data_IF_240395958634
#
_entry.id   IF_240395958634
#
_cell.length_a   1.000
_cell.length_b   1.000
_cell.length_c   1.000
_cell.angle_alpha   90.00
_cell.angle_beta   90.00
_cell.angle_gamma   90.00
#
_symmetry.space_group_name_H-M   'P 1'
#
loop_
_entity.id
_entity.type
_entity.pdbx_description
1 polymer ?
#
# COMPACT_ATOMS: atom_id res chain seq x y z
N UNK A 1 5.95 -14.46 17.41
CA UNK A 1 5.29 -13.85 16.13
C UNK A 1 3.59 -14.91 16.14
N UNK A 2 2.79 -14.56 15.84
CA UNK A 2 0.96 -14.81 15.90
C UNK A 2 1.32 -15.75 14.54
N UNK A 3 0.15 -16.72 14.69
CA UNK A 3 0.10 -17.57 13.58
C UNK A 3 -0.57 -17.01 12.07
N UNK A 4 -0.59 -17.26 10.89
CA UNK A 4 -1.76 -16.50 9.81
C UNK A 4 -3.18 -16.62 10.28
N UNK A 5 -3.62 -17.41 10.88
CA UNK A 5 -5.12 -17.54 11.54
C UNK A 5 -5.12 -16.59 12.59
N UNK A 6 -4.39 -16.36 13.35
CA UNK A 6 -4.70 -15.71 14.37
C UNK A 6 -4.39 -14.22 13.94
N UNK A 7 -3.73 -13.89 13.13
CA UNK A 7 -3.78 -12.51 12.37
C UNK A 7 -5.15 -11.82 11.91
N UNK A 8 -5.34 -13.14 10.97
CA UNK A 8 -6.63 -13.28 10.19
C UNK A 8 -7.66 -13.23 11.50
N UNK A 9 -7.70 -14.18 12.37
CA UNK A 9 -8.83 -14.07 13.16
C UNK A 9 -8.76 -12.46 13.89
N UNK A 10 -7.39 -11.89 14.49
CA UNK A 10 -7.63 -10.48 14.71
C UNK A 10 -7.91 -8.96 14.44
N UNK A 11 -8.00 -9.59 12.51
CA UNK A 11 -8.00 -8.52 11.69
C UNK A 11 -9.73 -8.30 11.68
N UNK A 12 -10.09 -9.54 11.70
CA UNK A 12 -11.72 -9.80 11.53
C UNK A 12 -12.92 -9.02 12.90
N UNK A 13 -11.70 -9.56 14.03
CA UNK A 13 -12.46 -8.99 15.25
C UNK A 13 -12.51 -7.49 15.27
N UNK A 14 -11.30 -6.79 14.50
CA UNK A 14 -10.75 -5.33 14.75
C UNK A 14 -11.97 -4.77 13.34
N UNK A 15 -12.36 -5.37 12.35
CA UNK A 15 -13.22 -4.65 11.67
C UNK A 15 -14.55 -5.37 12.12
N UNK A 16 -14.92 -6.12 12.95
CA UNK A 16 -16.12 -6.14 13.62
C UNK A 16 -17.10 -5.28 13.99
N UNK A 17 -18.18 -4.76 13.41
CA UNK A 17 -18.82 -3.35 13.69
C UNK A 17 -18.62 -2.32 13.10
N UNK A 18 -17.23 -2.14 12.53
CA UNK A 18 -16.58 -0.92 11.70
C UNK A 18 -16.29 -1.02 10.40
N UNK A 19 -16.68 -2.19 9.57
CA UNK A 19 -16.51 -2.57 8.37
C UNK A 19 -16.69 -1.03 7.10
N UNK A 20 -17.58 -0.79 7.69
CA UNK A 20 -18.03 0.64 6.50
C UNK A 20 -16.94 1.83 6.46
N UNK A 21 -15.73 2.20 7.67
CA UNK A 21 -14.98 2.92 7.86
C UNK A 21 -13.74 2.68 7.05
N UNK A 22 -13.23 1.46 6.62
CA UNK A 22 -12.48 1.05 6.22
C UNK A 22 -12.70 0.41 5.17
N UNK A 23 -13.69 -0.30 4.56
CA UNK A 23 -14.34 0.22 3.22
C UNK A 23 -14.05 1.50 2.29
N UNK A 24 -14.85 2.51 2.85
CA UNK A 24 -14.33 3.67 2.76
C UNK A 24 -13.10 4.55 2.53
N UNK A 25 -12.04 3.77 2.87
CA UNK A 25 -11.11 4.51 3.05
C UNK A 25 -10.87 3.49 1.83
N UNK A 26 -10.54 2.52 1.66
CA UNK A 26 -10.21 1.65 0.82
C UNK A 26 -10.70 1.78 -0.55
N UNK A 27 -12.24 2.23 -0.66
CA UNK A 27 -13.11 3.08 -1.73
C UNK A 27 -12.74 4.45 -2.55
N UNK A 28 -11.83 5.26 -1.64
CA UNK A 28 -11.21 6.64 -1.79
C UNK A 28 -10.53 6.32 -2.57
N UNK A 29 -9.25 5.96 -1.62
CA UNK A 29 -7.72 5.99 -1.95
C UNK A 29 -7.93 5.28 -2.95
N UNK A 30 -8.58 4.43 -3.72
CA UNK A 30 -8.79 3.72 -4.86
C UNK A 30 -9.54 3.97 -6.26
N UNK A 31 -10.63 4.74 -5.94
CA UNK A 31 -11.17 6.04 -6.59
C UNK A 31 -9.77 6.84 -6.79
N UNK A 32 -8.81 7.58 -6.23
CA UNK A 32 -8.49 8.86 -6.61
C UNK A 32 -7.17 8.42 -7.25
N UNK A 33 -6.78 6.81 -6.92
CA UNK A 33 -5.87 6.23 -7.84
C UNK A 33 -5.65 5.69 -8.91
N UNK A 34 -7.21 5.42 -9.14
CA UNK A 34 -8.33 5.24 -10.34
C UNK A 34 -8.12 6.67 -11.41
N UNK A 35 -8.11 7.36 -10.75
CA UNK A 35 -8.24 8.75 -11.73
C UNK A 35 -7.07 8.85 -12.18
N UNK A 36 -5.89 9.09 -11.12
CA UNK A 36 -4.52 9.49 -11.77
C UNK A 36 -3.72 8.27 -12.69
N UNK A 37 -4.48 7.28 -12.76
CA UNK A 37 -3.85 6.20 -13.52
C UNK A 37 -4.92 5.89 -14.78
N UNK A 38 -5.71 6.64 -14.83
CA UNK A 38 -6.93 7.16 -16.24
C UNK A 38 -5.97 7.65 -17.40
N UNK A 39 -5.22 8.34 -17.31
CA UNK A 39 -4.50 8.98 -18.79
C UNK A 39 -3.87 7.80 -19.04
N UNK A 40 -2.83 7.10 -18.32
CA UNK A 40 -2.34 6.07 -18.85
C UNK A 40 -2.86 5.18 -19.71
N UNK A 41 -4.36 4.53 -19.44
CA UNK A 41 -4.80 3.56 -20.36
C UNK A 41 -4.95 4.46 -21.55
N UNK A 42 -5.53 5.55 -21.69
CA UNK A 42 -5.99 6.57 -22.64
C UNK A 42 -4.48 6.40 -23.57
N UNK A 43 -3.42 6.22 -23.12
CA UNK A 43 -2.11 6.65 -23.59
C UNK A 43 -1.58 5.24 -24.75
N UNK A 44 -2.45 4.11 -23.96
CA UNK A 44 -2.29 3.01 -24.79
C UNK A 44 -3.75 2.62 -25.77
N UNK A 45 -4.98 3.31 -25.85
CA UNK A 45 -5.47 3.31 -26.65
C UNK A 45 -5.24 4.29 -28.09
N UNK A 46 -4.90 5.13 -27.49
CA UNK A 46 -4.43 6.41 -28.48
C UNK A 46 -3.00 5.71 -29.33
N UNK A 47 -2.10 5.04 -28.57
CA UNK A 47 -0.99 3.90 -29.68
C UNK A 47 -1.23 3.21 -30.46
N UNK A 48 -2.48 2.69 -29.94
CA UNK A 48 -3.18 1.41 -31.17
C UNK A 48 -4.08 2.74 -32.25
N UNK A 49 -4.21 3.79 -32.16
CA UNK A 49 -4.88 4.03 -33.08
C UNK A 49 -3.96 4.55 -34.30
N UNK A 50 -2.64 4.88 -33.60
CA UNK A 50 -1.61 6.01 -34.18
C UNK A 50 -1.14 5.00 -35.36
N UNK A 51 -1.37 3.55 -35.66
CA UNK A 51 -0.71 3.12 -36.78
C UNK A 51 -0.89 2.90 -38.43
N UNK A 52 -2.53 4.03 -38.00
CA UNK A 52 -3.24 4.52 -39.37
C UNK A 52 -2.26 4.86 -40.43
N UNK A 53 -1.32 6.13 -40.32
CA UNK A 53 -0.75 7.05 -40.88
C UNK A 53 0.53 8.02 -40.21
N UNK A 54 1.53 7.83 -40.91
CA UNK A 54 2.89 8.38 -40.17
C UNK A 54 2.64 9.61 -39.26
N UNK A 55 2.25 10.48 -40.48
CA UNK A 55 1.83 11.82 -39.59
C UNK A 55 0.81 11.90 -38.21
N UNK A 56 -0.26 11.40 -38.07
CA UNK A 56 -1.28 11.02 -37.19
C UNK A 56 -0.80 10.44 -36.49
N UNK A 57 -0.10 9.12 -36.43
CA UNK A 57 1.12 8.24 -35.78
C UNK A 57 1.89 9.17 -34.57
N UNK A 58 2.61 10.09 -35.48
CA UNK A 58 3.52 10.91 -34.38
C UNK A 58 2.80 11.65 -33.88
N UNK A 59 1.49 12.49 -33.73
CA UNK A 59 0.81 13.22 -33.23
C UNK A 59 0.55 12.84 -32.13
N UNK A 60 -0.41 11.52 -32.36
CA UNK A 60 -1.06 10.55 -30.88
C UNK A 60 0.08 9.53 -30.47
N UNK A 61 1.74 9.92 -30.91
CA UNK A 61 2.01 9.46 -29.90
C UNK A 61 2.76 10.68 -28.99
N UNK A 62 3.11 11.65 -29.58
CA UNK A 62 3.42 13.10 -28.71
C UNK A 62 2.39 13.12 -27.54
N UNK A 63 1.08 12.83 -28.03
CA UNK A 63 0.00 13.15 -26.86
C UNK A 63 0.01 11.90 -25.91
N UNK A 64 0.18 10.17 -26.09
CA UNK A 64 0.45 9.56 -25.39
C UNK A 64 1.72 9.65 -24.22
N UNK A 65 3.02 10.39 -25.20
CA UNK A 65 4.20 10.72 -23.90
C UNK A 65 3.27 11.45 -22.76
N UNK A 66 2.78 12.59 -23.30
CA UNK A 66 2.27 13.91 -22.60
C UNK A 66 1.51 13.05 -21.78
N UNK A 67 0.50 12.27 -21.69
CA UNK A 67 -0.23 11.66 -20.74
C UNK A 67 0.42 10.95 -20.23
N UNK A 68 1.18 9.82 -20.62
CA UNK A 68 2.46 9.07 -19.55
C UNK A 68 3.24 10.04 -18.39
N UNK A 69 3.50 11.49 -18.72
CA UNK A 69 4.54 11.52 -18.15
C UNK A 69 3.12 12.68 -16.98
N UNK A 70 2.35 13.19 -17.44
CA UNK A 70 1.24 13.17 -16.40
C UNK A 70 0.50 12.24 -15.46
N UNK A 71 0.49 11.20 -15.79
CA UNK A 71 0.67 10.03 -14.93
C UNK A 71 1.14 9.54 -14.29
N UNK A 72 2.55 9.67 -14.54
CA UNK A 72 4.10 9.14 -13.73
C UNK A 72 3.77 11.03 -12.46
N UNK A 73 3.81 11.90 -12.89
CA UNK A 73 3.96 12.89 -12.00
C UNK A 73 2.95 12.69 -10.76
N UNK A 74 1.20 12.33 -11.35
CA UNK A 74 0.38 12.12 -10.30
C UNK A 74 1.06 11.21 -9.82
N UNK A 75 1.27 9.80 -10.11
CA UNK A 75 1.84 8.74 -9.25
C UNK A 75 2.61 9.30 -8.27
N UNK A 76 3.69 9.76 -8.53
CA UNK A 76 4.68 10.16 -7.79
C UNK A 76 4.10 10.94 -6.45
N UNK A 77 3.47 12.21 -6.97
CA UNK A 77 3.13 13.22 -6.08
C UNK A 77 1.43 13.16 -5.52
N UNK A 78 0.74 12.60 -5.64
CA UNK A 78 -0.67 12.00 -5.38
C UNK A 78 -1.03 10.59 -4.52
N UNK A 79 -0.24 9.50 -5.63
CA UNK A 79 -0.89 8.41 -5.19
C UNK A 79 -0.14 7.69 -4.52
N UNK A 80 1.33 7.94 -4.21
CA UNK A 80 2.29 7.40 -2.97
C UNK A 80 1.85 8.31 -2.02
N UNK A 81 1.65 9.40 -1.01
CA UNK A 81 1.49 9.76 0.31
C UNK A 81 0.03 9.39 0.12
N UNK A 82 -0.90 9.31 -0.81
CA UNK A 82 -2.42 8.93 -0.76
C UNK A 82 -2.31 7.16 0.05
N UNK A 83 -0.96 6.68 -0.40
CA UNK A 83 -0.99 4.93 -0.07
C UNK A 83 -0.83 5.00 1.60
N UNK A 84 0.58 5.99 1.84
CA UNK A 84 0.75 5.97 2.87
C UNK A 84 -0.11 6.40 4.31
N UNK A 85 -0.62 7.56 3.61
CA UNK A 85 -1.41 7.68 4.49
C UNK A 85 -2.76 6.54 4.71
N UNK A 86 -3.27 6.05 3.76
CA UNK A 86 -4.85 4.92 3.60
C UNK A 86 -3.96 3.65 4.62
N UNK A 87 -3.15 3.59 4.20
CA UNK A 87 -2.10 2.13 5.24
C UNK A 87 -1.95 2.69 6.45
N UNK A 88 -1.78 4.10 6.88
CA UNK A 88 -1.37 4.28 8.32
C UNK A 88 -2.92 4.88 8.71
N UNK A 89 -4.05 5.64 8.50
CA UNK A 89 -5.06 4.86 9.06
C UNK A 89 -5.82 3.70 9.14
N UNK A 90 -5.66 2.87 8.19
CA UNK A 90 -5.88 1.41 8.55
C UNK A 90 -5.29 0.88 9.86
N UNK A 91 -3.85 1.25 9.98
CA UNK A 91 -2.96 1.09 10.66
C UNK A 91 -3.84 1.74 12.42
N UNK A 92 -3.91 2.84 12.49
CA UNK A 92 -4.65 3.73 13.88
C UNK A 92 -5.63 2.23 13.96
N UNK A 93 -6.87 2.32 12.87
CA UNK A 93 -8.01 1.82 13.30
C UNK A 93 -7.79 0.45 14.30
N UNK A 94 -6.77 -0.13 13.70
CA UNK A 94 -6.63 -1.27 14.04
C UNK A 94 -6.08 -1.69 15.62
N UNK A 95 -5.19 -0.25 15.90
CA UNK A 95 -5.06 0.01 16.92
C UNK A 95 -5.85 0.53 17.75
N UNK A 96 -6.41 1.78 17.95
CA UNK A 96 -7.06 2.86 18.45
C UNK A 96 -8.60 2.40 18.10
N UNK A 97 -8.88 1.92 17.50
CA UNK A 97 -10.51 1.57 16.69
C UNK A 97 -10.84 3.18 16.42
N UNK A 98 -9.70 3.58 15.61
CA UNK A 98 -10.03 5.16 15.25
C UNK A 98 -11.01 5.16 14.63
N UNK A 99 -11.76 6.09 14.45
CA UNK A 99 -13.12 5.90 13.17
C UNK A 99 -12.83 7.14 12.55
N UNK A 100 -12.09 8.49 12.55
CA UNK A 100 -11.40 8.84 11.92
C UNK A 100 -10.46 8.65 10.84
N UNK A 101 -10.75 7.49 10.36
CA UNK A 101 -10.23 6.77 9.16
C UNK A 101 -9.62 7.63 7.84
N UNK A 102 -10.81 8.49 7.33
CA UNK A 102 -10.71 8.99 5.93
C UNK A 102 -10.05 10.12 6.42
N UNK A 103 -10.15 11.04 7.57
CA UNK A 103 -9.94 12.48 7.90
C UNK A 103 -8.12 12.22 8.07
N UNK A 104 -7.63 10.60 8.56
CA UNK A 104 -6.14 10.41 9.51
C UNK A 104 -5.13 9.97 8.15
N UNK A 105 -6.30 9.58 7.03
CA UNK A 105 -5.69 9.08 5.66
C UNK A 105 -5.46 10.12 5.14
N UNK A 106 -6.32 11.96 4.56
CA UNK A 106 -5.30 12.99 4.02
C UNK A 106 -4.29 13.44 5.21
N UNK A 107 -4.49 13.85 6.53
CA UNK A 107 -3.54 13.87 7.09
C UNK A 107 -1.99 13.83 6.99
N UNK A 108 -2.20 12.60 7.17
CA UNK A 108 -0.83 11.35 7.12
C UNK A 108 -0.51 11.14 5.82
N UNK A 109 -1.58 11.01 4.75
CA UNK A 109 -0.86 11.18 3.85
C UNK A 109 0.02 12.59 3.01
N UNK A 110 -0.84 13.74 3.59
CA UNK A 110 -0.41 15.32 2.86
C UNK A 110 -0.17 16.33 3.42
N UNK A 111 -0.32 15.76 4.73
CA UNK A 111 0.01 16.92 6.02
C UNK A 111 1.21 16.82 5.31
N UNK A 112 1.83 18.74 5.90
CA UNK A 112 3.23 19.07 5.33
C UNK A 112 4.30 18.61 5.77
N UNK A 113 3.98 17.95 7.29
CA UNK A 113 5.55 17.52 7.60
C UNK A 113 6.03 16.19 7.06
N UNK A 114 4.76 15.78 6.72
CA UNK A 114 4.97 14.20 6.13
C UNK A 114 5.52 13.88 4.26
N UNK A 115 4.69 14.64 4.00
CA UNK A 115 4.41 14.50 2.46
C UNK A 115 5.33 14.52 1.74
N UNK A 116 7.10 15.28 1.66
CA UNK A 116 7.77 15.27 0.82
C UNK A 116 8.63 13.98 1.49
N UNK A 117 8.48 13.66 2.36
CA UNK A 117 9.30 12.11 2.92
C UNK A 117 8.17 10.75 2.56
N UNK A 118 7.17 11.17 2.97
CA UNK A 118 6.20 9.70 1.95
C UNK A 118 6.41 9.93 0.85
N UNK A 119 6.55 11.14 -0.16
CA UNK A 119 7.05 10.93 -1.24
C UNK A 119 8.34 10.09 -1.85
N UNK A 120 9.25 10.67 -1.32
CA UNK A 120 10.89 10.38 -1.49
C UNK A 120 10.85 8.59 -0.52
N UNK A 121 10.30 8.37 0.04
CA UNK A 121 10.01 6.98 0.89
C UNK A 121 9.64 6.05 0.32
N UNK A 122 8.83 6.47 -0.70
CA UNK A 122 7.75 5.77 -1.34
C UNK A 122 8.53 5.42 -2.91
N UNK A 123 9.01 6.59 -3.30
CA UNK A 123 9.82 6.67 -4.80
C UNK A 123 11.12 5.52 -4.57
N UNK A 124 11.97 5.94 -3.23
CA UNK A 124 13.16 5.23 -3.17
C UNK A 124 12.80 3.78 -3.25
N UNK A 125 11.70 3.43 -2.45
CA UNK A 125 11.08 2.52 -2.09
C UNK A 125 10.82 1.19 -3.45
N UNK A 126 10.27 2.33 -4.14
CA UNK A 126 9.84 1.40 -5.97
C UNK A 126 10.66 2.01 -6.71
N UNK A 127 11.81 2.72 -6.55
CA UNK A 127 12.88 2.70 -7.23
C UNK A 127 13.87 1.18 -7.16
N UNK A 128 14.20 0.74 -5.98
CA UNK A 128 14.90 -0.25 -5.68
C UNK A 128 14.14 -1.70 -6.05
N UNK A 129 13.23 -1.57 -5.64
CA UNK A 129 12.23 -3.12 -6.29
C UNK A 129 12.54 -2.50 -7.57
N UNK A 130 11.91 -1.68 -8.55
CA UNK A 130 12.40 -1.54 -9.82
C UNK A 130 13.86 -2.37 -10.33
N UNK A 131 14.69 -1.65 -9.56
CA UNK A 131 15.84 -2.08 -10.33
C UNK A 131 16.31 -3.34 -10.01
N UNK A 132 15.90 -3.96 -8.67
CA UNK A 132 16.16 -5.26 -8.62
C UNK A 132 15.46 -6.13 -9.64
N UNK A 133 13.94 -6.00 -9.67
CA UNK A 133 12.95 -6.61 -10.90
C UNK A 133 13.77 -7.01 -12.77
N UNK A 134 14.11 -5.72 -12.21
CA UNK A 134 14.43 -5.39 -13.62
C UNK A 134 16.07 -6.31 -13.89
N UNK A 135 16.56 -6.65 -13.03
CA UNK A 135 17.62 -7.30 -12.77
C UNK A 135 17.38 -8.77 -12.79
N UNK A 136 16.45 -9.11 -11.87
CA UNK A 136 16.02 -10.42 -12.13
C UNK A 136 14.64 -10.66 -11.25
N UNK A 137 13.40 -11.20 -11.43
CA UNK A 137 12.16 -10.98 -11.20
C UNK A 137 12.05 -12.11 -9.76
N UNK A 138 12.79 -12.52 -9.34
CA UNK A 138 12.81 -13.35 -8.22
C UNK A 138 13.46 -12.51 -7.49
N UNK A 139 14.99 -11.93 -7.20
CA UNK A 139 14.93 -10.94 -6.67
C UNK A 139 14.50 -9.82 -6.23
N UNK A 140 13.10 -9.22 -7.26
CA UNK A 140 12.78 -8.31 -6.83
C UNK A 140 11.40 -8.84 -6.07
N UNK A 141 10.94 -10.03 -6.25
CA UNK A 141 10.09 -10.13 -5.27
C UNK A 141 10.59 -10.08 -3.80
N UNK A 142 11.86 -10.78 -3.81
CA UNK A 142 12.30 -11.19 -2.37
C UNK A 142 12.31 -9.68 -1.58
N UNK A 143 13.02 -8.55 -2.02
CA UNK A 143 13.13 -7.32 -2.06
C UNK A 143 12.11 -6.61 -1.92
N UNK A 144 10.76 -6.59 -2.57
CA UNK A 144 9.12 -6.03 -2.09
C UNK A 144 8.88 -6.55 -0.78
N UNK A 145 9.20 -7.74 -0.57
CA UNK A 145 9.08 -8.07 1.33
C UNK A 145 9.84 -7.26 1.74
N UNK A 146 11.18 -7.48 1.62
CA UNK A 146 12.39 -6.32 2.55
C UNK A 146 11.80 -5.35 2.61
N UNK A 147 11.18 -4.61 1.92
CA UNK A 147 10.32 -3.20 1.46
C UNK A 147 8.91 -3.22 2.31
N UNK A 148 8.16 -4.15 2.81
CA UNK A 148 6.57 -4.21 2.82
C UNK A 148 6.22 -3.25 4.03
N UNK A 149 7.16 -3.09 4.98
CA UNK A 149 7.14 -2.21 6.51
C UNK A 149 7.50 -0.71 6.08
N UNK A 150 8.16 -0.22 4.74
CA UNK A 150 8.19 0.85 4.65
C UNK A 150 7.19 1.97 5.14
N UNK A 151 6.12 1.85 4.14
CA UNK A 151 4.97 2.57 4.37
C UNK A 151 4.26 2.89 5.46
N UNK A 152 4.41 2.22 6.71
CA UNK A 152 4.21 2.08 7.94
C UNK A 152 5.43 3.03 8.88
N UNK A 153 6.35 2.35 8.49
CA UNK A 153 7.65 2.96 9.61
C UNK A 153 7.99 4.58 8.84
N UNK A 154 7.43 5.05 7.94
CA UNK A 154 7.47 6.56 7.13
C UNK A 154 6.61 7.58 8.32
N UNK A 155 5.68 6.96 8.95
CA UNK A 155 5.00 8.25 9.86
C UNK A 155 5.04 7.28 11.34
N UNK A 156 5.51 6.39 11.32
CA UNK A 156 6.00 5.92 12.94
C UNK A 156 7.10 6.46 13.31
N UNK A 157 8.70 6.99 12.51
CA UNK A 157 9.49 7.33 12.63
C UNK A 157 9.73 8.82 12.13
N UNK A 158 9.21 9.92 12.07
CA UNK A 158 9.37 11.28 11.49
C UNK A 158 10.76 11.75 11.59
N UNK A 159 11.52 10.99 12.54
CA UNK A 159 13.01 11.14 12.70
C UNK A 159 14.00 11.06 11.23
N UNK A 160 13.64 9.74 11.10
CA UNK A 160 14.25 9.26 9.59
C UNK A 160 14.12 9.85 9.14
N UNK A 161 15.34 10.10 7.68
CA UNK A 161 15.31 9.95 6.61
C UNK A 161 14.68 8.65 5.74
N UNK A 162 14.47 9.33 4.56
CA UNK A 162 14.03 8.20 3.91
C UNK A 162 14.55 6.76 3.62
N UNK A 163 15.96 6.95 2.83
CA UNK A 163 16.44 6.02 2.93
C UNK A 163 16.88 5.04 4.76
N UNK A 164 16.96 5.90 5.41
CA UNK A 164 17.59 5.22 6.76
C UNK A 164 15.58 4.79 7.37
N UNK A 165 14.34 4.82 6.89
CA UNK A 165 13.27 4.22 7.18
C UNK A 165 13.12 2.98 6.12
N UNK A 166 13.77 2.81 5.04
CA UNK A 166 14.31 1.99 3.89
C UNK A 166 14.61 0.69 4.64
N UNK A 167 15.73 1.36 5.06
CA UNK A 167 16.96 0.15 5.86
C UNK A 167 16.27 -0.52 6.87
N UNK A 168 15.21 0.17 7.72
CA UNK A 168 14.57 -0.21 8.92
C UNK A 168 13.88 -1.29 8.60
N UNK A 169 13.08 -0.98 7.48
CA UNK A 169 12.02 -1.77 6.86
C UNK A 169 12.90 -2.86 6.46
N UNK A 170 14.04 -2.92 6.31
CA UNK A 170 15.11 -4.45 5.73
C UNK A 170 15.22 -5.30 6.59
N UNK A 171 15.42 -4.39 8.12
CA UNK A 171 16.42 -5.51 9.31
C UNK A 171 15.08 -5.94 10.10
N UNK A 172 13.44 -5.09 10.00
CA UNK A 172 12.58 -5.32 10.51
C UNK A 172 12.11 -6.98 9.56
N UNK A 173 12.21 -6.64 8.73
CA UNK A 173 11.74 -7.99 7.39
C UNK A 173 12.75 -9.39 7.70
N UNK A 174 13.89 -8.69 8.04
CA UNK A 174 15.32 -10.00 8.34
C UNK A 174 14.19 -11.10 9.18
N UNK A 175 14.72 -12.55 8.27
CA UNK A 175 13.47 -13.67 8.56
C UNK A 175 12.14 -13.78 8.63
N UNK A 176 11.33 -12.55 8.70
CA UNK A 176 9.88 -12.81 8.26
C UNK A 176 9.47 -12.52 6.83
N UNK A 177 10.05 -12.86 6.17
CA UNK A 177 10.12 -12.03 4.52
C UNK A 177 8.85 -13.31 4.12
N UNK A 178 9.35 -14.94 4.78
CA UNK A 178 8.63 -15.86 4.66
C UNK A 178 7.42 -15.93 5.36
N UNK A 179 7.36 -15.62 6.20
CA UNK A 179 6.01 -15.56 6.95
C UNK A 179 4.89 -14.37 6.48
N UNK A 180 5.46 -13.55 5.61
CA UNK A 180 4.31 -12.10 5.14
C UNK A 180 3.82 -13.16 3.71
N UNK A 181 5.04 -14.07 3.41
CA UNK A 181 4.70 -14.42 2.21
C UNK A 181 4.16 -15.67 2.69
N UNK A 182 3.71 -16.73 2.96
CA UNK A 182 2.83 -17.20 3.27
C UNK A 182 1.28 -16.69 3.78
N UNK A 183 1.34 -15.58 4.70
CA UNK A 183 0.07 -15.08 4.85
C UNK A 183 -0.60 -14.27 3.51
N UNK A 184 0.14 -13.66 2.37
CA UNK A 184 0.03 -13.07 1.78
C UNK A 184 -1.03 -14.61 0.67
N UNK A 185 -0.11 -15.53 0.35
CA UNK A 185 -0.56 -16.89 -0.02
C UNK A 185 -1.59 -17.61 0.75
N UNK A 186 -2.01 -17.22 1.65
CA UNK A 186 -3.17 -17.60 2.12
C UNK A 186 -4.75 -17.02 1.73
N UNK A 187 -4.06 -16.03 1.29
CA UNK A 187 -5.30 -14.66 0.64
C UNK A 187 -5.55 -15.27 -0.83
N UNK A 188 -4.87 -15.89 -1.58
CA UNK A 188 -5.14 -16.74 -2.76
C UNK A 188 -6.40 -17.08 -3.03
N UNK A 189 -6.64 -18.05 -2.71
CA UNK A 189 -8.72 -18.58 -2.25
C UNK A 189 -9.38 -17.33 -2.20
N UNK A 190 -9.58 -16.22 -1.33
CA UNK A 190 -10.02 -14.80 -1.26
C UNK A 190 -10.05 -13.97 -2.86
N UNK A 191 -8.64 -14.09 -3.21
CA UNK A 191 -8.60 -13.28 -4.21
C UNK A 191 -9.60 -14.04 -5.71
N UNK A 192 -9.00 -15.02 -5.98
CA UNK A 192 -10.21 -15.86 -6.43
C UNK A 192 -11.57 -15.77 -6.26
N UNK A 193 -12.09 -15.79 -4.95
CA UNK A 193 -13.59 -15.86 -5.06
C UNK A 193 -14.15 -14.05 -5.60
N UNK A 194 -12.88 -13.07 -5.36
CA UNK A 194 -13.32 -11.40 -5.93
C UNK A 194 -12.91 -11.52 -7.30
N UNK A 195 -11.99 -12.36 -7.89
CA UNK A 195 -12.31 -12.40 -9.61
C UNK A 195 -13.78 -12.95 -9.71
N UNK A 196 -13.98 -13.96 -9.28
CA UNK A 196 -15.29 -14.92 -9.69
C UNK A 196 -16.53 -14.28 -9.41
N UNK A 197 -16.15 -13.43 -8.30
CA UNK A 197 -17.82 -12.35 -8.36
C UNK A 197 -18.01 -10.64 -8.77
N UNK A 198 -16.64 -10.70 -10.06
CA UNK A 198 -16.83 -10.00 -11.19
C UNK A 198 -16.05 -9.02 -10.73
N UNK A 199 -15.21 -8.92 -9.49
CA UNK A 199 -14.57 -8.09 -8.82
C UNK A 199 -15.18 -7.14 -7.56
N UNK A 200 -16.40 -7.58 -7.24
CA UNK A 200 -17.38 -7.02 -6.13
C UNK A 200 -16.66 -7.11 -4.67
N UNK A 201 -16.51 -8.91 -4.93
CA UNK A 201 -15.45 -9.17 -3.69
C UNK A 201 -14.65 -8.55 -2.73
N UNK A 202 -13.61 -7.93 -4.10
CA UNK A 202 -12.69 -7.03 -3.60
C UNK A 202 -13.06 -5.70 -2.86
N UNK A 203 -14.11 -4.94 -2.85
CA UNK A 203 -14.96 -4.32 -1.63
C UNK A 203 -14.72 -4.84 0.18
N UNK A 204 -14.79 -6.12 0.32
CA UNK A 204 -14.35 -6.56 1.13
C UNK A 204 -13.38 -7.47 1.70
N UNK A 205 -12.53 -7.87 0.89
CA UNK A 205 -10.80 -8.54 0.67
C UNK A 205 -10.38 -7.18 0.76
N UNK A 206 -10.33 -6.22 0.22
CA UNK A 206 -8.96 -5.52 0.32
C UNK A 206 -8.92 -4.44 1.57
N UNK A 207 -10.44 -4.28 2.05
CA UNK A 207 -10.12 -3.79 3.74
C UNK A 207 -9.26 -5.30 4.71
N UNK A 208 -9.66 -6.25 4.52
CA UNK A 208 -9.60 -7.48 5.11
C UNK A 208 -7.79 -7.81 5.08
N UNK A 209 -7.43 -7.68 3.97
CA UNK A 209 -6.10 -7.96 3.72
C UNK A 209 -5.12 -6.95 4.16
N UNK A 210 -5.17 -5.54 4.53
CA UNK A 210 -4.62 -4.22 4.69
C UNK A 210 -4.52 -4.51 6.29
N UNK A 211 -6.06 -4.34 6.46
CA UNK A 211 -5.68 -4.89 8.19
C UNK A 211 -5.10 -5.85 8.62
N UNK A 212 -4.83 -6.97 8.12
CA UNK A 212 -4.31 -7.98 8.71
C UNK A 212 -2.86 -8.04 8.40
N UNK A 213 -2.37 -7.41 7.22
CA UNK A 213 -0.97 -6.83 7.45
C UNK A 213 -0.67 -5.66 8.25
N UNK A 214 -1.34 -4.92 8.82
CA UNK A 214 -1.31 -3.80 9.42
C UNK A 214 -0.98 -4.62 11.10
N UNK A 215 -2.09 -5.57 11.21
CA UNK A 215 -1.92 -6.94 12.44
C UNK A 215 -0.49 -7.52 12.61
N UNK A 216 0.18 -7.48 11.76
CA UNK A 216 1.25 -8.45 11.54
C UNK A 216 2.19 -7.37 11.38
N UNK A 217 2.20 -6.30 11.16
CA UNK A 217 3.22 -4.95 11.67
C UNK A 217 3.19 -4.53 12.98
N UNK A 218 1.73 -4.78 13.66
CA UNK A 218 2.42 -4.84 15.09
C UNK A 218 2.51 -6.16 15.78
N UNK A 219 2.67 -7.30 15.34
CA UNK A 219 3.05 -8.65 15.81
C UNK A 219 4.55 -8.59 15.54
N UNK A 220 4.91 -7.75 14.42
CA UNK A 220 6.43 -7.97 13.84
C UNK A 220 6.94 -7.00 14.96
N UNK A 221 5.83 -5.98 15.67
CA UNK A 221 7.19 -4.59 16.32
C UNK A 221 7.11 -5.62 17.67
N UNK A 222 5.55 -6.11 18.38
CA UNK A 222 5.96 -6.66 19.54
C UNK A 222 7.01 -7.75 19.54
N UNK A 223 7.36 -8.41 18.56
CA UNK A 223 8.32 -9.58 19.05
C UNK A 223 9.48 -8.77 18.94
N UNK A 224 10.17 -8.01 18.28
CA UNK A 224 11.75 -6.82 18.69
C UNK A 224 11.86 -6.25 19.74
N UNK A 225 10.33 -5.74 20.66
CA UNK A 225 10.32 -4.96 21.48
C UNK A 225 9.65 -5.78 22.48
N UNK A 226 9.46 -6.91 23.05
CA UNK A 226 8.98 -7.29 24.21
C UNK A 226 8.66 -6.94 25.33
N UNK A 227 9.44 -5.45 25.56
CA UNK A 227 9.48 -5.15 26.71
C UNK A 227 8.15 -3.38 26.67
N UNK A 228 7.27 -3.29 25.69
CA UNK A 228 6.46 -2.57 25.61
C UNK A 228 5.08 -3.47 25.45
N UNK A 229 4.50 -3.40 26.71
CA UNK A 229 3.30 -4.19 27.12
C UNK A 229 2.22 -3.41 26.19
N UNK A 230 1.12 -4.22 25.49
CA UNK A 230 0.03 -3.96 25.13
C UNK A 230 -0.53 -2.96 25.99
N UNK A 231 -0.78 -1.34 25.48
CA UNK A 231 -1.86 -0.17 25.91
C UNK A 231 -2.77 -1.03 26.38
N UNK A 232 -2.96 -1.38 27.38
CA UNK A 232 -4.30 -2.44 27.85
C UNK A 232 -5.65 -1.60 27.36
N UNK A 233 -6.64 -2.52 26.34
CA UNK A 233 -7.93 -1.99 25.74
C UNK A 233 -8.60 -1.99 27.24
N UNK A 234 -8.45 -1.13 27.80
CA UNK A 234 -9.45 -0.51 29.20
C UNK A 234 -10.74 -0.04 28.78
N UNK A 235 -11.51 -0.74 28.28
CA UNK A 235 -12.82 -0.30 27.92
C UNK A 235 -13.61 -0.34 29.31
N UNK A 236 -13.94 0.82 29.39
CA UNK A 236 -15.19 1.31 30.57
C UNK A 236 -15.91 2.02 29.34
#
# INVERSE_FOLDING_TARGET
MKRNKELKNAALKALNGHWGWVILVCIISGAIIGIIAAPSSASSAMSALGSQGMAFGVAIAGLGLLFSGITLVGNIFGSYPLQVGALNSIKRFYKDSDIKTVQNMFKLGFGKEYYWRNVAGMLLMQLFIGLWTLLFIVPGIIKSYAYAMTPYLLIDNPELGPNEVRLKSIELMRGHKGKLFGLDLSFIGWILLGILSLGIGFIWITPYIKTTRAAFYYDLLEELNPQQPEAETSGN
#
